data_IF_732482479794
#
_entry.id   IF_732482479794
#
_cell.length_a   1.000
_cell.length_b   1.000
_cell.length_c   1.000
_cell.angle_alpha   90.00
_cell.angle_beta   90.00
_cell.angle_gamma   90.00
#
_symmetry.space_group_name_H-M   'P 1'
#
loop_
_entity.id
_entity.type
_entity.pdbx_description
1 polymer ?
#
# COMPACT_ATOMS: atom_id res chain seq x y z
N UNK A 1 -26.16 -8.09 -13.33
CA UNK A 1 -25.07 -7.38 -14.90
C UNK A 1 -25.27 -6.08 -14.59
N UNK A 2 -23.89 -5.63 -15.10
CA UNK A 2 -23.38 -4.28 -15.31
C UNK A 2 -22.96 -3.94 -16.29
N UNK A 3 -23.89 -2.91 -16.92
CA UNK A 3 -23.26 -2.03 -18.31
C UNK A 3 -21.95 -1.22 -17.92
N UNK A 4 -20.83 -2.30 -18.38
CA UNK A 4 -19.92 -1.56 -18.98
C UNK A 4 -19.81 -0.20 -19.65
N UNK A 5 -19.68 0.77 -18.69
CA UNK A 5 -19.38 2.05 -19.28
C UNK A 5 -17.70 2.31 -19.63
N UNK A 6 -17.78 1.88 -20.69
CA UNK A 6 -16.24 2.84 -21.10
C UNK A 6 -15.11 3.66 -21.27
N UNK A 7 -16.06 4.61 -20.50
CA UNK A 7 -15.38 5.91 -20.33
C UNK A 7 -15.07 6.46 -18.89
N UNK A 8 -15.24 5.24 -17.81
CA UNK A 8 -15.20 6.21 -16.49
C UNK A 8 -15.00 5.23 -15.61
N UNK A 9 -13.55 4.71 -15.09
CA UNK A 9 -13.04 4.31 -14.04
C UNK A 9 -13.92 5.01 -12.80
N UNK A 10 -14.74 4.90 -11.39
CA UNK A 10 -14.69 5.35 -10.24
C UNK A 10 -13.99 4.45 -9.27
N UNK A 11 -13.08 5.05 -8.88
CA UNK A 11 -12.21 4.10 -7.90
C UNK A 11 -11.89 5.02 -6.33
N UNK A 12 -12.44 4.48 -5.08
CA UNK A 12 -12.44 5.28 -3.90
C UNK A 12 -11.40 4.09 -2.91
N UNK A 13 -10.99 4.99 -2.04
CA UNK A 13 -10.05 4.53 -0.80
C UNK A 13 -10.86 5.27 0.49
N UNK A 14 -11.10 4.22 1.32
CA UNK A 14 -11.43 4.70 3.02
C UNK A 14 -10.43 3.87 3.74
N UNK A 15 -9.79 4.67 4.48
CA UNK A 15 -8.87 4.36 5.84
C UNK A 15 -9.31 4.85 6.94
N UNK A 16 -9.83 4.36 7.94
CA UNK A 16 -9.84 4.46 9.19
C UNK A 16 -9.29 3.93 10.63
N UNK A 17 -9.00 4.40 11.22
CA UNK A 17 -8.22 3.18 12.15
C UNK A 17 -7.33 4.23 13.33
N UNK A 18 -6.37 3.51 14.31
CA UNK A 18 -6.06 4.11 15.84
C UNK A 18 -4.43 4.38 15.55
N UNK A 19 -3.60 4.93 15.63
CA UNK A 19 -2.49 4.74 16.04
C UNK A 19 -1.60 5.42 16.86
N UNK A 20 -0.21 5.17 17.24
CA UNK A 20 0.42 5.62 18.58
C UNK A 20 2.15 5.94 17.88
N UNK A 21 2.25 7.01 17.80
CA UNK A 21 3.66 7.17 17.79
C UNK A 21 4.46 8.14 18.79
N UNK A 22 5.90 7.90 19.18
CA UNK A 22 6.77 7.84 19.90
C UNK A 22 7.95 8.61 19.42
N UNK A 23 8.31 9.49 20.09
CA UNK A 23 9.91 10.10 19.36
C UNK A 23 10.86 8.51 19.78
N UNK A 24 10.93 7.91 20.89
CA UNK A 24 11.72 6.92 21.05
C UNK A 24 11.20 5.72 21.74
N UNK A 25 11.18 4.25 20.96
CA UNK A 25 10.52 3.18 21.44
C UNK A 25 9.96 2.61 20.72
N UNK A 26 8.75 1.86 21.18
CA UNK A 26 7.52 0.91 20.05
C UNK A 26 6.57 2.08 20.08
N UNK A 27 6.31 2.37 18.32
CA UNK A 27 5.10 2.63 17.93
C UNK A 27 4.33 1.71 17.08
N UNK A 28 2.87 1.81 16.79
CA UNK A 28 2.13 1.20 16.10
C UNK A 28 1.00 1.55 16.19
N UNK A 29 -0.23 0.61 14.98
CA UNK A 29 -1.39 1.33 14.93
C UNK A 29 -1.81 -0.03 14.13
N UNK A 30 -3.34 0.10 13.87
CA UNK A 30 -4.03 -1.04 13.27
C UNK A 30 -5.16 -0.10 12.30
N UNK A 31 -5.96 0.02 11.00
CA UNK A 31 -6.56 0.60 10.18
C UNK A 31 -7.20 -0.65 9.75
N UNK A 32 -8.10 -0.28 8.74
CA UNK A 32 -8.79 -0.85 8.15
C UNK A 32 -9.03 0.33 6.80
N UNK A 33 -8.80 -0.53 5.46
CA UNK A 33 -8.77 -0.04 4.39
C UNK A 33 -10.30 -1.06 3.63
N UNK A 34 -10.95 0.35 3.03
CA UNK A 34 -11.87 -0.11 2.12
C UNK A 34 -11.53 0.46 0.82
N UNK A 35 -11.96 -0.42 -0.64
CA UNK A 35 -11.45 -0.45 -1.91
C UNK A 35 -13.22 -0.55 -2.50
N UNK A 36 -13.67 0.98 -3.04
CA UNK A 36 -14.66 0.73 -3.94
C UNK A 36 -14.20 0.96 -5.29
N UNK A 37 -14.03 0.06 -6.19
CA UNK A 37 -13.85 0.02 -7.70
C UNK A 37 -14.64 -0.08 -8.27
N UNK A 38 -15.56 0.61 -9.17
CA UNK A 38 -15.89 0.41 -10.53
C UNK A 38 -15.72 0.66 -12.14
N UNK A 39 -15.22 -0.36 -12.37
CA UNK A 39 -14.90 -0.66 -13.69
C UNK A 39 -15.78 -1.26 -14.56
N UNK A 40 -14.37 -2.75 -15.50
CA UNK A 40 -15.49 -3.87 -16.15
C UNK A 40 -15.50 -4.85 -15.25
N UNK A 41 -15.64 -4.66 -14.05
CA UNK A 41 -16.00 -5.29 -12.82
C UNK A 41 -16.45 -4.53 -11.85
N UNK A 42 -17.06 -4.91 -10.87
CA UNK A 42 -17.22 -4.07 -9.42
C UNK A 42 -16.73 -4.91 -8.46
N UNK A 43 -15.68 -4.11 -7.78
CA UNK A 43 -15.25 -4.95 -6.69
C UNK A 43 -14.96 -4.18 -5.70
N UNK A 44 -15.44 -4.56 -3.91
CA UNK A 44 -15.76 -3.89 -3.12
C UNK A 44 -14.66 -5.10 -1.84
N UNK A 45 -13.91 -4.35 -1.71
CA UNK A 45 -12.73 -5.00 -0.73
C UNK A 45 -12.24 -4.47 0.36
N UNK A 46 -12.15 -5.35 1.58
CA UNK A 46 -12.38 -4.66 2.32
C UNK A 46 -10.47 -5.27 3.71
N UNK A 47 -9.72 -4.73 3.96
CA UNK A 47 -8.52 -5.16 4.33
C UNK A 47 -8.12 -4.42 5.47
N UNK A 48 -7.71 -5.38 6.51
CA UNK A 48 -6.77 -4.70 7.72
C UNK A 48 -5.64 -4.83 7.49
N UNK A 49 -5.15 -3.23 8.27
CA UNK A 49 -3.45 -3.52 8.05
C UNK A 49 -2.90 -2.74 8.92
N UNK A 50 -1.91 -3.39 9.63
CA UNK A 50 -1.31 -3.22 11.16
C UNK A 50 0.01 -3.07 10.91
N UNK A 51 1.08 -2.17 12.04
CA UNK A 51 2.38 -1.51 11.75
C UNK A 51 2.65 -1.52 13.35
N UNK A 52 3.84 -2.17 13.29
CA UNK A 52 4.56 -2.30 14.72
C UNK A 52 5.82 -2.17 14.76
N UNK A 53 6.07 -0.65 15.33
CA UNK A 53 7.93 -0.79 14.69
C UNK A 53 8.48 -0.01 15.64
N UNK A 54 9.54 -0.14 15.95
CA UNK A 54 10.70 0.86 17.00
C UNK A 54 11.71 1.69 16.69
N UNK A 55 11.44 2.80 16.86
CA UNK A 55 11.89 4.38 16.55
C UNK A 55 12.91 4.48 17.74
N UNK A 56 14.75 4.57 16.94
CA UNK A 56 15.37 4.78 17.28
C UNK A 56 15.78 6.52 18.09
N UNK A 57 17.14 6.64 18.28
CA UNK A 57 17.54 8.00 18.83
C UNK A 57 17.75 9.11 17.44
N UNK A 58 18.38 8.32 16.44
CA UNK A 58 18.84 8.94 15.84
C UNK A 58 17.54 9.20 14.37
N UNK A 59 16.47 8.78 14.61
CA UNK A 59 14.72 8.89 13.58
C UNK A 59 15.46 7.61 12.80
N UNK A 60 16.17 6.68 13.30
CA UNK A 60 16.18 5.30 12.31
C UNK A 60 14.88 4.36 13.38
N UNK A 61 14.15 3.93 12.34
CA UNK A 61 12.68 3.20 12.47
C UNK A 61 13.20 1.82 11.92
N UNK A 62 12.49 0.74 12.21
CA UNK A 62 13.09 -0.61 11.63
C UNK A 62 11.39 -1.53 12.53
N UNK A 63 10.85 -2.02 11.82
CA UNK A 63 9.62 -2.56 11.92
C UNK A 63 8.76 -3.59 11.17
N UNK A 64 7.77 -3.85 11.41
CA UNK A 64 6.72 -5.33 10.87
C UNK A 64 5.38 -4.33 10.71
N UNK A 65 4.91 -5.04 9.12
CA UNK A 65 3.74 -4.85 8.73
C UNK A 65 2.59 -5.95 8.47
N UNK A 66 1.62 -5.77 8.51
CA UNK A 66 0.77 -6.89 7.91
C UNK A 66 -0.70 -6.39 6.87
N UNK A 67 -0.91 -7.22 6.01
CA UNK A 67 -2.18 -7.03 5.49
C UNK A 67 -2.76 -8.39 5.60
N UNK A 68 -3.89 -8.18 5.60
CA UNK A 68 -5.18 -9.21 5.79
C UNK A 68 -5.86 -9.06 5.71
N UNK A 69 -7.19 -9.47 4.40
CA UNK A 69 -8.52 -9.51 3.70
C UNK A 69 -9.11 -9.76 4.29
N UNK A 70 -10.77 -9.21 4.80
CA UNK A 70 -11.52 -9.36 5.16
C UNK A 70 -12.50 -9.89 4.03
N UNK A 71 -12.46 -9.08 2.97
CA UNK A 71 -13.82 -9.41 2.15
C UNK A 71 -13.35 -9.97 0.83
N UNK A 72 -13.84 -10.39 0.06
CA UNK A 72 -13.79 -11.34 -1.09
C UNK A 72 -14.95 -10.77 -1.93
N UNK A 73 -14.61 -10.03 -2.94
CA UNK A 73 -15.79 -9.92 -4.25
C UNK A 73 -15.51 -10.72 -5.20
N UNK A 74 -16.97 -11.19 -5.22
CA UNK A 74 -17.51 -12.12 -6.91
C UNK A 74 -17.88 -10.95 -7.42
N UNK A 75 -17.24 -11.25 -9.08
CA UNK A 75 -18.61 -10.60 -10.41
C UNK A 75 -17.79 -11.29 -11.49
N UNK A 76 -18.99 -10.92 -12.30
CA UNK A 76 -18.87 -11.71 -13.44
C UNK A 76 -18.42 -11.29 -14.76
N UNK A 77 -17.80 -11.22 -15.64
CA UNK A 77 -17.53 -10.31 -16.61
C UNK A 77 -17.69 -11.67 -18.17
N UNK A 78 -18.38 -10.42 -18.97
CA UNK A 78 -19.03 -11.34 -20.25
C UNK A 78 -18.53 -10.70 -21.42
N UNK A 79 -17.65 -11.56 -21.46
CA UNK A 79 -16.38 -11.69 -23.32
C UNK A 79 -17.16 -12.48 -23.90
N UNK A 80 -17.51 -11.58 -24.99
CA UNK A 80 -18.05 -12.27 -26.21
C UNK A 80 -19.13 -13.70 -26.25
N UNK A 81 -19.81 -13.29 -25.23
CA UNK A 81 -21.45 -14.53 -25.22
C UNK A 81 -21.07 -15.63 -23.88
N UNK A 82 -19.64 -15.81 -23.69
CA UNK A 82 -19.25 -16.23 -22.18
C UNK A 82 -19.18 -15.82 -20.88
N UNK A 83 -19.76 -16.16 -20.01
CA UNK A 83 -19.77 -15.69 -18.82
C UNK A 83 -18.44 -16.07 -18.16
N UNK A 84 -17.51 -15.28 -17.51
CA UNK A 84 -16.27 -15.62 -16.36
C UNK A 84 -16.61 -15.38 -15.31
N UNK A 85 -16.65 -16.18 -14.37
CA UNK A 85 -16.71 -15.71 -12.89
C UNK A 85 -15.66 -15.24 -12.44
N UNK A 86 -15.37 -14.00 -12.01
CA UNK A 86 -14.27 -13.40 -11.19
C UNK A 86 -14.46 -12.81 -10.18
N UNK A 87 -13.77 -13.93 -9.34
CA UNK A 87 -13.24 -13.82 -7.47
C UNK A 87 -12.34 -12.64 -7.18
N UNK A 88 -12.29 -11.78 -6.89
CA UNK A 88 -11.03 -11.18 -6.53
C UNK A 88 -11.37 -10.61 -4.93
N UNK A 89 -9.58 -10.46 -4.28
CA UNK A 89 -8.98 -10.47 -2.48
C UNK A 89 -8.28 -9.38 -2.90
N UNK A 90 -8.26 -8.96 -1.41
CA UNK A 90 -6.80 -8.40 -0.93
C UNK A 90 -5.40 -8.89 -0.87
N UNK A 91 -4.12 -8.91 -0.82
CA UNK A 91 -3.15 -9.44 -0.76
C UNK A 91 -2.96 -9.37 0.56
N UNK A 92 -2.77 -10.72 1.76
CA UNK A 92 -2.33 -11.02 2.86
C UNK A 92 -1.02 -10.91 2.30
N UNK A 93 -0.25 -10.16 3.23
CA UNK A 93 1.45 -10.14 3.21
C UNK A 93 1.96 -9.52 4.35
N UNK A 94 3.01 -10.00 4.70
CA UNK A 94 3.46 -9.85 5.71
C UNK A 94 5.11 -9.28 5.12
N UNK A 95 5.51 -7.79 6.03
CA UNK A 95 6.85 -7.36 5.47
C UNK A 95 7.35 -6.00 7.18
N UNK A 96 8.62 -6.74 6.72
CA UNK A 96 9.82 -6.06 7.56
C UNK A 96 10.09 -4.59 7.08
N UNK A 97 10.35 -3.55 7.50
CA UNK A 97 11.17 -2.48 6.57
C UNK A 97 11.33 -1.90 8.00
N UNK A 98 12.90 -1.23 7.44
CA UNK A 98 13.40 -0.07 7.66
C UNK A 98 13.47 1.16 7.25
N UNK A 99 13.27 2.11 7.45
CA UNK A 99 13.15 3.97 7.72
C UNK A 99 14.22 4.56 8.35
N UNK A 100 14.36 5.29 7.60
CA UNK A 100 15.38 6.34 7.92
C UNK A 100 15.46 8.27 7.40
N UNK A 101 15.09 8.50 8.59
CA UNK A 101 15.36 9.91 7.50
C UNK A 101 16.74 10.66 7.34
N UNK A 102 16.73 11.33 6.39
CA UNK A 102 17.87 12.28 5.63
C UNK A 102 18.02 13.52 5.04
N UNK A 103 19.19 14.14 4.56
CA UNK A 103 19.35 15.52 4.31
C UNK A 103 19.41 16.30 4.94
N UNK A 104 19.44 17.78 4.39
CA UNK A 104 19.65 18.70 5.49
C UNK A 104 18.43 18.73 6.34
N UNK A 105 18.36 18.99 7.36
CA UNK A 105 17.10 19.24 8.65
C UNK A 105 16.44 17.61 9.10
N UNK A 106 16.64 16.49 8.50
CA UNK A 106 16.31 15.06 8.28
C UNK A 106 14.49 15.45 8.03
N UNK A 107 14.49 16.63 6.88
CA UNK A 107 13.21 16.44 5.55
C UNK A 107 13.06 15.26 4.85
N UNK A 108 14.12 14.67 4.35
CA UNK A 108 13.92 13.24 3.42
C UNK A 108 13.42 12.04 4.11
N UNK A 109 13.21 11.22 3.81
CA UNK A 109 12.72 9.81 4.27
C UNK A 109 12.88 8.72 3.22
N UNK A 110 13.80 7.68 3.67
CA UNK A 110 13.81 6.63 2.55
C UNK A 110 13.72 5.13 3.70
N UNK A 111 12.89 4.75 2.69
CA UNK A 111 12.36 3.06 3.55
C UNK A 111 12.39 1.87 2.77
N UNK A 112 12.61 0.99 3.13
CA UNK A 112 12.93 -0.41 2.55
C UNK A 112 12.02 -1.43 3.24
N UNK A 113 11.56 -2.27 2.27
CA UNK A 113 10.59 -3.16 2.23
C UNK A 113 10.58 -4.80 2.07
N UNK A 114 10.77 -5.62 2.70
CA UNK A 114 11.07 -6.84 2.09
C UNK A 114 10.02 -8.14 3.19
N UNK A 115 9.41 -8.63 2.37
CA UNK A 115 8.57 -9.70 3.28
C UNK A 115 8.00 -10.63 2.18
N UNK A 116 6.96 -11.19 2.25
CA UNK A 116 6.43 -12.04 2.08
C UNK A 116 4.43 -12.19 1.78
N UNK A 117 4.19 -12.80 0.53
CA UNK A 117 2.52 -12.89 0.64
C UNK A 117 2.23 -14.19 1.47
N UNK A 118 0.74 -14.20 1.58
CA UNK A 118 0.33 -15.88 2.26
C UNK A 118 0.69 -16.95 0.87
N UNK A 119 0.50 -16.68 -0.54
CA UNK A 119 0.89 -17.41 -1.67
C UNK A 119 2.39 -17.10 -1.82
N UNK A 120 3.20 -17.38 -0.71
CA UNK A 120 4.99 -17.48 -1.15
C UNK A 120 5.39 -16.69 -1.83
N UNK A 121 4.46 -15.22 -2.36
CA UNK A 121 5.45 -14.57 -3.16
C UNK A 121 6.54 -13.74 -2.21
N UNK A 122 7.51 -13.37 -2.57
CA UNK A 122 8.62 -12.18 -1.87
C UNK A 122 8.28 -11.53 -2.60
N UNK A 123 8.61 -10.39 -1.79
CA UNK A 123 8.29 -8.84 -2.00
C UNK A 123 9.61 -8.11 -1.43
N UNK A 124 9.61 -7.37 -2.34
CA UNK A 124 10.70 -6.54 -2.23
C UNK A 124 10.25 -4.72 -2.61
N UNK A 125 10.74 -3.77 -1.74
CA UNK A 125 10.19 -2.13 -2.28
C UNK A 125 10.77 -1.71 -1.37
N UNK A 126 10.84 -0.31 -2.16
CA UNK A 126 11.49 1.21 -1.84
C UNK A 126 10.76 2.41 -1.56
N UNK A 127 10.80 3.10 -0.77
CA UNK A 127 9.80 4.36 -0.97
C UNK A 127 10.72 5.65 -0.65
N UNK A 128 10.62 6.54 -1.43
CA UNK A 128 11.50 7.64 -0.78
C UNK A 128 10.87 8.91 -0.75
N UNK A 129 11.00 10.12 0.45
CA UNK A 129 10.50 11.01 0.31
C UNK A 129 11.40 12.61 0.29
N UNK A 130 11.20 13.42 -1.00
CA UNK A 130 12.05 14.06 -0.73
C UNK A 130 11.67 15.73 -0.86
N UNK A 131 12.11 17.35 0.13
CA UNK A 131 11.12 18.38 -0.37
C UNK A 131 12.32 18.38 -1.88
N UNK A 132 11.01 19.38 -2.65
CA UNK A 132 11.62 20.11 -3.97
C UNK A 132 11.50 21.32 -3.38
N UNK A 133 10.43 21.97 -2.34
CA UNK A 133 10.50 23.15 -1.81
C UNK A 133 10.39 23.25 -1.13
N UNK A 134 10.25 24.42 -0.34
CA UNK A 134 9.57 24.97 1.31
C UNK A 134 8.30 23.63 1.28
N UNK A 135 7.00 23.97 0.58
CA UNK A 135 6.10 23.62 1.13
C UNK A 135 5.60 22.11 -0.03
N UNK A 136 6.47 21.67 -0.73
CA UNK A 136 6.22 20.88 -1.84
C UNK A 136 6.98 19.66 -1.46
N UNK A 137 6.85 18.78 -1.39
CA UNK A 137 8.04 17.40 -1.52
C UNK A 137 7.10 16.54 -2.45
N UNK A 138 8.29 15.44 -2.77
CA UNK A 138 8.21 14.18 -4.12
C UNK A 138 8.23 13.40 -3.33
N UNK A 139 6.95 12.30 -3.15
CA UNK A 139 6.82 10.77 -3.08
C UNK A 139 7.17 10.15 -4.57
N UNK A 140 8.17 8.80 -4.17
CA UNK A 140 8.16 7.70 -5.56
C UNK A 140 8.49 6.48 -3.99
N UNK A 141 7.42 5.67 -4.74
CA UNK A 141 7.25 4.42 -4.50
C UNK A 141 7.41 3.16 -5.39
N UNK A 142 8.36 1.99 -5.02
CA UNK A 142 8.49 1.11 -5.66
C UNK A 142 8.27 -0.42 -5.20
N UNK A 143 7.46 -1.60 -5.18
CA UNK A 143 7.06 -2.54 -4.89
C UNK A 143 6.92 -3.49 -5.80
N UNK A 144 8.02 -4.55 -5.74
CA UNK A 144 8.15 -5.74 -6.70
C UNK A 144 7.74 -6.72 -5.83
N UNK A 145 6.75 -8.29 -6.40
CA UNK A 145 6.42 -9.43 -6.07
C UNK A 145 6.92 -10.35 -6.83
N UNK A 146 8.01 -11.37 -6.52
CA UNK A 146 7.91 -12.34 -7.20
C UNK A 146 6.95 -13.10 -7.85
N UNK A 147 7.04 -14.10 -8.53
CA UNK A 147 5.74 -14.93 -9.03
C UNK A 147 5.70 -15.99 -7.55
N UNK A 148 4.90 -16.56 -7.56
CA UNK A 148 4.28 -18.16 -6.66
C UNK A 148 5.49 -19.15 -6.97
N UNK A 149 6.24 -19.61 -5.77
CA UNK A 149 7.03 -20.83 -6.07
C UNK A 149 6.32 -22.15 -7.08
N UNK A 150 5.29 -22.08 -6.58
CA UNK A 150 4.17 -23.30 -7.12
C UNK A 150 3.77 -22.69 -9.39
N UNK A 151 4.62 -21.39 -9.54
CA UNK A 151 4.16 -20.96 -10.61
C UNK A 151 5.32 -21.95 -12.01
N UNK A 152 3.82 -22.28 -13.41
CA UNK A 152 4.30 -22.95 -14.17
C UNK A 152 5.23 -22.55 -14.74
N UNK A 153 5.28 -20.87 -14.80
CA UNK A 153 5.97 -20.09 -15.87
C UNK A 153 6.84 -19.20 -14.63
N UNK A 154 8.18 -18.85 -14.89
CA UNK A 154 9.04 -18.42 -14.11
C UNK A 154 8.14 -16.52 -14.40
N UNK A 155 7.11 -16.19 -14.53
CA UNK A 155 6.77 -14.75 -14.48
C UNK A 155 5.18 -14.67 -14.39
N UNK A 156 4.82 -16.21 -14.23
CA UNK A 156 2.93 -16.08 -14.12
C UNK A 156 2.88 -15.74 -12.53
N UNK A 157 1.98 -14.55 -12.60
CA UNK A 157 1.23 -13.66 -11.59
C UNK A 157 2.68 -12.83 -10.53
N UNK A 158 3.33 -12.69 -11.95
CA UNK A 158 4.78 -11.77 -11.40
C UNK A 158 3.87 -10.16 -11.09
N UNK A 159 4.29 -9.21 -10.28
CA UNK A 159 3.37 -7.99 -10.09
C UNK A 159 4.50 -6.42 -9.74
N UNK A 160 4.30 -5.52 -10.48
CA UNK A 160 4.80 -4.58 -9.48
C UNK A 160 4.16 -3.33 -9.80
N UNK A 161 4.43 -2.44 -8.47
CA UNK A 161 3.66 -0.93 -8.71
C UNK A 161 4.97 -0.21 -8.74
N UNK A 162 4.59 0.99 -9.26
CA UNK A 162 5.56 2.49 -9.43
C UNK A 162 4.63 3.35 -9.03
N UNK A 163 4.58 4.39 -7.86
CA UNK A 163 4.13 4.93 -7.90
C UNK A 163 4.79 6.73 -7.23
N UNK A 164 4.70 7.62 -7.97
CA UNK A 164 4.95 9.00 -8.09
C UNK A 164 3.76 9.89 -7.58
N UNK A 165 3.89 10.51 -6.24
CA UNK A 165 3.00 11.90 -5.88
C UNK A 165 3.71 13.18 -5.62
N UNK A 166 3.18 14.20 -6.06
CA UNK A 166 3.72 15.34 -5.39
C UNK A 166 2.52 16.09 -4.28
N UNK A 167 3.49 16.14 -3.39
CA UNK A 167 2.96 16.17 -1.84
C UNK A 167 3.17 17.71 -1.52
N UNK A 168 1.95 18.77 -1.63
CA UNK A 168 1.43 20.24 -0.97
C UNK A 168 0.96 20.14 0.51
N UNK A 169 2.14 20.83 1.38
CA UNK A 169 1.89 21.29 2.86
C UNK A 169 1.24 22.84 3.21
N UNK A 170 0.23 23.06 2.31
CA UNK A 170 0.53 24.87 2.79
C UNK A 170 0.72 25.13 4.32
N UNK A 171 1.37 26.11 4.48
CA UNK A 171 2.14 26.81 5.38
C UNK A 171 3.09 26.33 6.34
N UNK A 172 3.44 24.76 5.91
CA UNK A 172 4.44 24.06 6.59
C UNK A 172 5.39 24.15 5.50
N UNK A 173 6.93 23.60 5.85
CA UNK A 173 7.79 22.86 5.36
C UNK A 173 7.88 21.26 5.38
N UNK A 174 7.67 21.05 4.13
CA UNK A 174 7.53 19.57 3.88
C UNK A 174 8.72 18.85 4.49
N UNK A 175 8.51 18.01 5.29
CA UNK A 175 9.13 16.53 6.55
C UNK A 175 9.37 17.56 7.37
N UNK A 176 8.94 18.97 7.84
CA UNK A 176 9.04 19.11 9.23
C UNK A 176 8.45 19.10 10.34
N UNK A 177 7.31 18.34 10.39
CA UNK A 177 6.08 18.17 10.92
C UNK A 177 6.63 16.90 12.25
N UNK A 178 6.49 17.79 13.31
CA UNK A 178 6.81 16.47 15.05
C UNK A 178 6.07 15.35 14.38
N UNK A 179 6.90 13.92 14.32
CA UNK A 179 6.39 13.15 14.23
C UNK A 179 5.00 12.68 14.50
N UNK A 180 4.17 13.20 15.72
CA UNK A 180 3.08 12.99 16.84
C UNK A 180 1.91 13.16 16.07
N UNK A 181 2.05 14.28 14.96
CA UNK A 181 1.03 15.10 14.16
C UNK A 181 1.08 15.22 13.20
N UNK A 182 1.83 13.33 12.55
CA UNK A 182 1.97 13.41 11.08
C UNK A 182 1.04 11.44 11.47
N UNK A 183 0.22 11.11 10.55
CA UNK A 183 -0.66 10.02 10.63
C UNK A 183 0.89 8.86 10.22
N UNK A 184 0.49 7.63 11.09
CA UNK A 184 1.12 6.59 10.86
C UNK A 184 1.03 5.84 9.43
N UNK A 185 -0.26 5.43 9.53
CA UNK A 185 -0.30 5.42 8.49
C UNK A 185 -0.90 6.19 7.19
N UNK A 186 -0.88 6.06 5.91
CA UNK A 186 -1.53 6.77 4.63
C UNK A 186 -2.81 5.90 4.50
N UNK A 187 -3.86 6.75 3.75
CA UNK A 187 -4.17 6.55 3.15
C UNK A 187 -4.13 5.26 2.26
N UNK A 188 -5.04 4.15 2.35
CA UNK A 188 -5.07 3.21 1.00
C UNK A 188 -4.58 4.19 -0.27
N UNK A 189 -4.38 2.97 -0.87
CA UNK A 189 -3.87 3.51 -2.58
C UNK A 189 -3.68 1.77 -3.35
N UNK A 190 -3.36 2.13 -4.63
CA UNK A 190 -3.22 0.82 -5.09
C UNK A 190 -1.69 0.11 -5.02
N UNK A 191 -1.06 0.47 -4.02
CA UNK A 191 0.32 0.24 -3.54
C UNK A 191 0.24 -0.75 -2.27
N UNK A 192 -0.30 -0.16 -1.43
CA UNK A 192 -1.00 -0.45 0.31
C UNK A 192 -2.08 -1.36 0.07
N UNK A 193 -2.99 -1.61 -0.85
CA UNK A 193 -4.10 -2.49 -1.04
C UNK A 193 -3.94 -3.45 -2.46
N UNK A 194 -2.90 -3.87 -2.51
CA UNK A 194 -3.31 -5.32 -3.66
C UNK A 194 -3.97 -6.11 -4.00
N UNK A 195 -4.64 -5.94 -5.18
CA UNK A 195 -5.91 -7.13 -5.88
C UNK A 195 -5.50 -8.05 -6.91
N UNK A 196 -5.47 -9.23 -5.99
CA UNK A 196 -5.08 -10.68 -6.74
C UNK A 196 -6.38 -11.26 -7.18
N UNK A 197 -6.43 -11.90 -7.89
CA UNK A 197 -7.25 -13.11 -8.08
C UNK A 197 -7.25 -14.20 -8.11
N UNK A 198 -8.62 -14.39 -7.46
CA UNK A 198 -8.70 -15.97 -7.26
C UNK A 198 -9.32 -17.23 -8.34
N UNK A 199 -8.24 -17.94 -8.56
CA UNK A 199 -8.61 -18.38 -9.75
C UNK A 199 -8.52 -20.03 -9.56
N UNK A 200 -10.57 -20.32 -9.70
CA UNK A 200 -11.20 -21.58 -9.45
C UNK A 200 -9.90 -22.88 -9.24
#
# INVERSE_FOLDING_TARGET
GSTAGMDRRSQMFLTGGLFRRVDYGLQGGLVVDYLHDDWFYKADLLQLRGELSFVTAYRGEWGFRFTNSQQTSESTISIGGSSIDLSLESLDSYRFFARRNFGIHLQSTAELVAGWSEQKNALVGLRIELPLAAELGLEAESLYGTPPSESMLGYDQEWWNIAIALKWTPGRSFGTARDYYRPLFKVADNASLLVQRLTP
#
